data_IF_664409674219
#
_entry.id   IF_664409674219
#
_cell.length_a   1.000
_cell.length_b   1.000
_cell.length_c   1.000
_cell.angle_alpha   90.00
_cell.angle_beta   90.00
_cell.angle_gamma   90.00
#
_symmetry.space_group_name_H-M   'P 1'
#
loop_
_entity.id
_entity.type
_entity.pdbx_description
1 polymer ?
#
# COMPACT_ATOMS: atom_id res chain seq x y z
N UNK A 1 5.41 -30.37 -0.61
CA UNK A 1 6.43 -29.92 -2.16
C UNK A 1 6.03 -28.56 -2.46
N UNK A 2 4.81 -28.01 -1.58
CA UNK A 2 4.61 -26.53 -1.67
C UNK A 2 5.43 -25.44 -0.83
N UNK A 3 5.38 -26.07 0.15
CA UNK A 3 6.52 -25.28 1.31
C UNK A 3 7.33 -25.04 0.96
N UNK A 4 8.33 -25.91 0.24
CA UNK A 4 9.94 -25.72 0.26
C UNK A 4 10.27 -24.30 -0.81
N UNK A 5 9.17 -24.15 -2.21
CA UNK A 5 9.29 -22.67 -2.59
C UNK A 5 9.25 -21.46 -2.22
N UNK A 6 8.45 -21.25 -1.20
CA UNK A 6 8.40 -19.47 -0.49
C UNK A 6 9.70 -19.66 0.25
N UNK A 7 10.46 -20.77 0.95
CA UNK A 7 11.76 -20.25 1.35
C UNK A 7 13.13 -19.50 0.73
N UNK A 8 12.49 -20.10 -0.80
CA UNK A 8 13.57 -19.68 -1.39
C UNK A 8 13.88 -18.41 -2.26
N UNK A 9 12.58 -17.37 -1.74
CA UNK A 9 12.58 -15.71 -2.52
C UNK A 9 12.28 -14.89 -1.40
N UNK A 10 12.53 -15.25 -0.19
CA UNK A 10 12.00 -14.33 0.87
C UNK A 10 13.10 -13.12 0.60
N UNK A 11 12.49 -12.04 0.02
CA UNK A 11 13.37 -10.63 0.21
C UNK A 11 14.56 -10.35 1.38
N UNK A 12 15.34 -10.42 0.75
CA UNK A 12 16.48 -10.61 2.15
C UNK A 12 16.52 -9.35 2.92
N UNK A 13 16.04 -8.38 2.22
CA UNK A 13 15.60 -7.22 3.32
C UNK A 13 14.49 -7.47 4.41
N UNK A 14 13.73 -8.26 4.38
CA UNK A 14 12.49 -8.43 5.61
C UNK A 14 13.29 -9.36 6.07
N UNK A 15 14.03 -9.74 6.48
CA UNK A 15 14.70 -10.13 7.95
C UNK A 15 14.09 -9.40 9.05
N UNK A 16 13.20 -9.82 9.41
CA UNK A 16 12.64 -9.30 10.75
C UNK A 16 13.55 -9.90 11.81
N UNK A 17 14.27 -9.54 12.88
CA UNK A 17 15.26 -10.58 13.42
C UNK A 17 14.37 -10.99 15.06
N UNK A 18 13.30 -10.46 15.14
CA UNK A 18 12.17 -10.14 16.16
C UNK A 18 11.38 -11.39 16.14
N UNK A 19 11.14 -12.34 14.61
CA UNK A 19 9.78 -12.88 14.30
C UNK A 19 10.00 -14.12 14.17
N UNK A 20 10.20 -15.21 14.73
CA UNK A 20 10.76 -16.83 13.84
C UNK A 20 10.36 -16.92 12.67
N UNK A 21 11.07 -17.77 11.93
CA UNK A 21 10.60 -18.04 10.58
C UNK A 21 9.46 -18.91 10.48
N UNK A 22 9.30 -19.96 11.85
CA UNK A 22 8.23 -20.54 11.57
C UNK A 22 7.22 -20.21 11.69
N UNK A 23 6.96 -18.96 12.36
CA UNK A 23 5.87 -18.34 13.30
C UNK A 23 5.04 -17.62 11.88
N UNK A 24 6.50 -16.94 10.76
CA UNK A 24 5.59 -16.17 9.53
C UNK A 24 5.39 -17.46 8.91
N UNK A 25 5.70 -18.65 8.50
CA UNK A 25 5.07 -19.23 7.48
C UNK A 25 3.95 -20.29 8.24
N UNK A 26 3.48 -20.20 9.31
CA UNK A 26 2.52 -20.37 9.86
C UNK A 26 1.69 -19.47 9.65
N UNK A 27 1.76 -18.10 10.00
CA UNK A 27 0.75 -16.92 9.60
C UNK A 27 0.54 -17.09 8.32
N UNK A 28 1.73 -17.22 7.28
CA UNK A 28 0.94 -17.05 5.67
C UNK A 28 0.44 -18.02 5.13
N UNK A 29 0.64 -18.96 5.98
CA UNK A 29 -0.44 -20.38 5.27
C UNK A 29 -1.40 -20.12 5.72
N UNK A 30 -2.15 -19.53 6.91
CA UNK A 30 -3.43 -19.34 7.46
C UNK A 30 -4.11 -18.61 7.56
N UNK A 31 -3.64 -17.43 6.82
CA UNK A 31 -3.96 -15.86 6.11
C UNK A 31 -4.80 -16.59 4.53
N UNK A 32 -5.76 -15.51 5.22
CA UNK A 32 -7.12 -15.23 3.16
C UNK A 32 -6.26 -15.06 2.54
N UNK A 33 -5.64 -15.86 1.06
CA UNK A 33 -5.01 -15.27 0.23
C UNK A 33 -6.03 -13.95 -0.54
N UNK A 34 -4.93 -13.50 -1.25
CA UNK A 34 -5.89 -12.10 -1.93
C UNK A 34 -6.20 -13.26 -3.72
N UNK A 35 -7.18 -12.44 -3.93
CA UNK A 35 -8.06 -12.90 -4.92
C UNK A 35 -8.54 -12.12 -5.87
N UNK A 36 -8.16 -12.44 -7.40
CA UNK A 36 -8.96 -11.49 -8.45
C UNK A 36 -7.98 -10.88 -8.94
N UNK A 37 -8.52 -9.43 -8.99
CA UNK A 37 -7.37 -8.30 -9.16
C UNK A 37 -6.17 -8.40 -8.68
N UNK A 38 -6.26 -8.25 -7.30
CA UNK A 38 -4.81 -8.57 -6.65
C UNK A 38 -4.28 -9.49 -6.43
N UNK A 39 -4.42 -11.08 -7.23
CA UNK A 39 -4.10 -12.22 -7.29
C UNK A 39 -3.00 -11.77 -8.62
N UNK A 40 -3.57 -10.89 -9.84
CA UNK A 40 -3.15 -11.11 -10.57
C UNK A 40 -2.16 -10.15 -11.01
N UNK A 41 -2.23 -8.89 -9.47
CA UNK A 41 -1.23 -7.97 -9.31
C UNK A 41 0.39 -8.71 -8.37
N UNK A 42 -0.37 -9.38 -7.46
CA UNK A 42 1.05 -9.75 -6.30
C UNK A 42 1.77 -10.77 -7.63
N UNK A 43 1.10 -11.78 -8.18
CA UNK A 43 1.56 -12.30 -9.45
C UNK A 43 2.97 -11.23 -10.09
N UNK A 44 2.43 -10.54 -10.67
CA UNK A 44 2.91 -9.90 -11.80
C UNK A 44 4.31 -8.89 -11.17
N UNK A 45 3.47 -8.30 -9.44
CA UNK A 45 5.11 -7.75 -9.12
C UNK A 45 6.11 -8.66 -8.80
N UNK A 46 5.77 -9.90 -8.63
CA UNK A 46 6.56 -10.74 -8.54
C UNK A 46 7.70 -11.84 -9.12
N UNK A 47 7.16 -11.24 -10.78
CA UNK A 47 7.44 -11.58 -11.86
C UNK A 47 8.30 -10.47 -11.88
N UNK A 48 8.28 -9.46 -12.01
CA UNK A 48 8.71 -8.34 -12.18
C UNK A 48 9.98 -7.85 -10.97
N UNK A 49 9.80 -8.32 -9.70
CA UNK A 49 10.40 -8.03 -8.75
C UNK A 49 10.44 -6.49 -8.50
N UNK A 50 8.64 -6.25 -8.61
CA UNK A 50 8.37 -5.14 -8.34
C UNK A 50 8.01 -5.36 -6.46
N UNK A 51 8.71 -4.50 -5.50
CA UNK A 51 7.91 -4.62 -4.29
C UNK A 51 6.40 -4.11 -3.85
N UNK A 52 5.83 -4.79 -3.27
CA UNK A 52 4.14 -4.45 -2.88
C UNK A 52 4.31 -4.69 -1.05
N UNK A 53 3.40 -4.30 -0.94
CA UNK A 53 3.15 -4.64 0.60
C UNK A 53 3.20 -6.11 0.90
N UNK A 54 3.28 -6.51 2.19
CA UNK A 54 3.75 -7.39 2.42
C UNK A 54 2.61 -8.09 3.01
N UNK A 55 2.20 -9.72 2.90
CA UNK A 55 0.58 -10.35 3.28
C UNK A 55 0.08 -9.92 4.78
N UNK A 56 1.60 -9.76 5.79
CA UNK A 56 1.00 -9.28 6.80
C UNK A 56 0.61 -7.70 7.07
N UNK A 57 0.69 -6.84 5.92
CA UNK A 57 0.36 -5.44 5.84
C UNK A 57 -1.16 -5.50 5.11
N UNK A 58 -1.68 -6.51 3.95
CA UNK A 58 -2.39 -7.03 3.67
C UNK A 58 -3.66 -7.50 4.26
N UNK A 59 -3.11 -8.30 5.40
CA UNK A 59 -4.15 -8.62 6.38
C UNK A 59 -4.12 -7.43 7.38
N UNK A 60 -3.09 -7.10 7.61
CA UNK A 60 -4.11 -5.58 8.77
C UNK A 60 -4.66 -4.52 8.25
N UNK A 61 -4.38 -3.89 7.28
CA UNK A 61 -5.02 -3.33 5.80
C UNK A 61 -6.90 -3.98 5.76
N UNK A 62 -7.12 -5.26 5.67
CA UNK A 62 -8.48 -5.59 5.44
C UNK A 62 -8.64 -5.75 7.25
N UNK A 63 -8.40 -5.79 8.21
CA UNK A 63 -9.18 -5.20 9.43
C UNK A 63 -8.95 -3.81 9.74
N UNK A 64 -8.02 -3.10 9.14
CA UNK A 64 -8.25 -1.88 9.55
C UNK A 64 -9.35 -0.79 8.98
N UNK A 65 -9.06 -1.81 7.49
CA UNK A 65 -10.17 -0.41 6.70
C UNK A 65 -11.63 -0.86 6.73
N UNK A 66 -11.97 -2.53 7.39
CA UNK A 66 -13.41 -2.92 7.30
C UNK A 66 -14.19 -2.29 8.85
N UNK A 67 -13.18 -1.89 9.64
CA UNK A 67 -12.92 -1.69 10.84
C UNK A 67 -13.71 -0.39 10.63
N UNK A 68 -13.14 0.95 10.24
CA UNK A 68 -12.69 2.44 10.13
C UNK A 68 -13.84 2.81 9.00
N UNK A 69 -13.65 2.35 7.69
CA UNK A 69 -14.36 2.14 6.46
C UNK A 69 -15.04 3.79 6.45
N UNK A 70 -13.08 4.00 6.30
CA UNK A 70 -12.07 5.79 6.15
C UNK A 70 -13.19 5.98 4.61
N UNK A 71 -13.62 7.50 4.72
CA UNK A 71 -14.50 7.79 3.42
C UNK A 71 -13.28 8.54 2.28
N UNK A 72 -12.13 9.31 2.73
CA UNK A 72 -10.75 9.83 2.25
C UNK A 72 -9.99 9.36 2.35
N UNK A 73 -8.72 8.49 1.47
CA UNK A 73 -7.66 8.52 1.82
C UNK A 73 -6.56 8.67 1.08
N UNK A 74 -5.90 8.71 1.47
CA UNK A 74 -4.45 9.46 1.02
C UNK A 74 -3.36 8.40 1.18
N UNK A 75 -2.93 8.22 -0.20
CA UNK A 75 -1.66 7.20 -0.02
C UNK A 75 -0.12 8.18 -0.97
N UNK A 76 1.15 7.28 -0.43
CA UNK A 76 2.04 8.24 -0.66
C UNK A 76 2.88 7.02 -1.05
N UNK A 77 3.16 6.44 -2.27
CA UNK A 77 3.53 5.50 -3.06
C UNK A 77 2.90 4.48 -3.58
N UNK A 78 2.16 5.24 -4.34
CA UNK A 78 1.33 4.23 -5.53
C UNK A 78 1.66 2.62 -6.22
N UNK A 79 2.92 2.94 -6.17
CA UNK A 79 3.54 1.85 -7.49
C UNK A 79 3.29 0.70 -8.23
N UNK A 80 2.87 -0.08 -8.26
CA UNK A 80 1.87 -0.59 -9.51
C UNK A 80 0.20 -0.18 -8.86
N UNK A 81 -0.33 0.27 -8.18
CA UNK A 81 -1.78 0.21 -7.44
C UNK A 81 -1.98 -0.87 -6.78
N UNK A 82 -1.49 -1.55 -6.11
CA UNK A 82 -1.44 -2.53 -5.60
C UNK A 82 -2.63 -2.59 -3.88
N UNK A 83 -1.95 -1.71 -3.26
CA UNK A 83 -2.03 -1.17 -1.67
C UNK A 83 -3.66 0.00 -2.38
N UNK A 84 -3.65 0.75 -3.57
CA UNK A 84 -4.78 1.32 -3.63
C UNK A 84 -5.81 0.78 -3.93
N UNK A 85 -5.51 -0.17 -4.65
CA UNK A 85 -6.72 -1.32 -5.13
C UNK A 85 -7.40 -2.15 -4.18
N UNK A 86 -6.30 -2.51 -2.70
CA UNK A 86 -6.84 -2.79 -1.51
C UNK A 86 -7.83 -2.32 -0.97
N UNK A 87 -6.88 -1.19 -1.02
CA UNK A 87 -7.92 -0.28 0.23
C UNK A 87 -9.14 -0.34 -0.60
N UNK A 88 -9.41 0.02 -1.94
CA UNK A 88 -10.70 0.49 -2.71
C UNK A 88 -11.33 -0.97 -2.11
N UNK A 89 -11.17 -2.06 -2.26
CA UNK A 89 -11.72 -3.48 -1.85
C UNK A 89 -12.31 -3.26 -1.08
N UNK A 90 -11.69 -3.02 0.22
CA UNK A 90 -12.24 -2.85 2.08
C UNK A 90 -12.53 -1.59 1.92
N UNK A 91 -12.70 -0.48 1.45
CA UNK A 91 -13.48 0.47 1.52
C UNK A 91 -14.23 0.89 0.79
N UNK A 92 -15.29 0.05 0.28
CA UNK A 92 -15.79 0.44 -0.98
C UNK A 92 -16.90 1.84 -1.45
N UNK A 93 -16.60 2.55 -0.39
CA UNK A 93 -17.04 4.10 -0.79
C UNK A 93 -16.19 4.99 -0.50
N UNK A 94 -14.74 4.73 -0.21
CA UNK A 94 -13.61 5.72 -0.36
C UNK A 94 -13.65 6.61 -1.27
N UNK A 95 -13.09 7.51 -1.28
CA UNK A 95 -12.41 7.81 -2.11
C UNK A 95 -10.78 8.01 -2.18
N UNK A 96 -10.29 7.48 -2.71
CA UNK A 96 -8.74 6.92 -2.68
C UNK A 96 -7.69 8.34 -3.51
N UNK A 97 -6.91 9.18 -3.03
CA UNK A 97 -5.56 9.82 -3.77
C UNK A 97 -4.53 9.33 -3.31
N UNK A 98 -3.76 8.94 -4.61
CA UNK A 98 -2.63 8.03 -4.76
C UNK A 98 -1.44 9.27 -5.41
N UNK A 99 -0.51 8.72 -4.72
CA UNK A 99 0.80 10.11 -5.72
C UNK A 99 2.02 9.23 -5.86
N UNK A 100 2.83 9.01 -6.71
CA UNK A 100 3.91 8.71 -7.32
C UNK A 100 4.90 8.82 -8.43
N UNK A 101 5.95 9.21 -8.19
CA UNK A 101 6.92 9.98 -9.22
C UNK A 101 7.48 9.17 -10.18
N UNK A 102 7.53 8.06 -10.05
CA UNK A 102 8.03 6.93 -10.51
C UNK A 102 7.44 6.46 -11.83
N UNK A 103 8.12 6.98 -13.38
CA UNK A 103 7.30 7.09 -14.67
C UNK A 103 7.18 5.48 -15.25
N UNK A 104 7.91 4.85 -14.94
CA UNK A 104 7.57 2.84 -14.98
C UNK A 104 6.32 2.79 -13.93
N UNK A 105 6.48 3.33 -12.39
CA UNK A 105 5.39 2.37 -11.99
C UNK A 105 3.86 3.19 -12.26
N UNK A 106 4.20 4.62 -12.38
CA UNK A 106 2.91 4.98 -13.01
C UNK A 106 2.07 4.80 -14.01
N UNK A 107 3.45 3.84 -14.76
CA UNK A 107 3.00 3.78 -16.07
C UNK A 107 1.97 2.05 -16.03
N UNK A 108 2.58 1.23 -15.04
CA UNK A 108 1.80 0.20 -14.71
C UNK A 108 0.33 0.32 -13.87
N UNK A 109 0.49 1.58 -13.05
CA UNK A 109 -0.65 1.91 -12.48
C UNK A 109 -1.81 2.37 -12.99
N UNK A 110 -1.63 3.24 -13.84
CA UNK A 110 -2.59 3.49 -14.57
C UNK A 110 -3.31 2.59 -15.72
N UNK A 111 -2.08 1.40 -15.95
CA UNK A 111 -3.05 0.47 -16.75
C UNK A 111 -3.65 -0.69 -16.20
N UNK A 112 -3.51 -0.51 -14.77
CA UNK A 112 -3.95 -1.30 -13.46
C UNK A 112 -5.30 -0.80 -12.94
N UNK A 113 -5.51 0.25 -12.69
CA UNK A 113 -6.49 1.07 -11.95
C UNK A 113 -7.32 0.89 -13.39
N UNK A 114 -6.97 1.74 -14.73
CA UNK A 114 -7.98 1.36 -15.97
C UNK A 114 -8.80 0.01 -15.79
N UNK A 115 -8.03 -0.99 -15.65
CA UNK A 115 -8.72 -2.32 -15.84
C UNK A 115 -9.68 -2.66 -14.48
N UNK A 116 -8.86 -2.23 -13.38
CA UNK A 116 -9.39 -2.86 -11.94
C UNK A 116 -10.70 -2.34 -11.27
N UNK A 117 -9.99 -0.84 -11.17
CA UNK A 117 -10.62 0.34 -10.51
C UNK A 117 -12.11 0.46 -11.12
N UNK A 118 -13.18 -0.63 -11.11
CA UNK A 118 -14.54 -0.34 -11.77
C UNK A 118 -15.01 0.86 -11.14
N UNK A 119 -15.32 1.29 -10.11
CA UNK A 119 -15.86 2.44 -9.25
C UNK A 119 -15.06 3.87 -9.38
N UNK A 120 -13.90 3.57 -10.36
CA UNK A 120 -13.45 4.85 -10.19
C UNK A 120 -12.85 5.90 -8.79
N UNK A 121 -13.08 4.77 -8.06
CA UNK A 121 -12.17 5.36 -6.70
C UNK A 121 -10.89 5.94 -6.80
N UNK A 122 -10.19 5.79 -7.43
CA UNK A 122 -8.74 6.03 -7.31
C UNK A 122 -8.35 6.87 -8.04
N UNK A 123 -7.78 7.84 -7.47
CA UNK A 123 -7.05 9.38 -8.90
C UNK A 123 -5.73 8.99 -8.39
N UNK A 124 -5.10 8.72 -9.57
CA UNK A 124 -3.50 8.72 -9.21
C UNK A 124 -2.78 10.13 -9.87
N UNK A 125 -1.72 10.72 -8.80
CA UNK A 125 -1.52 11.98 -8.86
C UNK A 125 0.20 12.02 -9.16
N UNK A 126 0.86 12.49 -10.56
CA UNK A 126 2.14 12.03 -10.88
C UNK A 126 2.87 13.38 -10.13
N UNK A 127 3.92 12.83 -9.80
CA UNK A 127 4.71 13.66 -9.16
C UNK A 127 5.77 13.56 -8.06
N UNK A 128 6.81 14.63 -7.20
CA UNK A 128 7.15 14.81 -6.43
C UNK A 128 5.99 14.37 -4.80
N UNK A 129 5.52 14.11 -4.10
CA UNK A 129 4.77 13.79 -3.07
C UNK A 129 5.38 15.60 -2.11
N UNK A 130 6.21 15.83 -2.36
CA UNK A 130 6.66 17.14 -1.54
C UNK A 130 6.11 18.12 -2.63
N UNK A 131 6.14 18.09 -3.41
CA UNK A 131 5.22 19.32 -4.24
C UNK A 131 3.91 19.08 -4.37
N UNK A 132 3.54 17.92 -4.93
CA UNK A 132 2.16 17.45 -4.78
C UNK A 132 1.27 17.29 -3.74
N UNK A 133 1.83 16.98 -2.54
CA UNK A 133 1.31 17.79 -1.29
C UNK A 133 1.03 19.09 -0.89
N UNK A 134 1.24 20.04 -1.07
CA UNK A 134 1.46 21.24 -1.28
C UNK A 134 0.24 21.84 -1.50
N UNK A 135 -0.18 20.97 -2.90
CA UNK A 135 -1.39 21.44 -3.75
C UNK A 135 -2.53 20.86 -3.34
N UNK A 136 -2.14 20.40 -2.30
CA UNK A 136 -3.80 19.11 -1.99
C UNK A 136 -4.51 20.38 -1.02
N UNK A 137 -5.90 20.59 -1.20
CA UNK A 137 -6.74 21.53 -0.17
C UNK A 137 -7.41 20.52 0.54
N UNK A 138 -7.69 19.19 0.32
CA UNK A 138 -8.58 18.21 0.93
C UNK A 138 -8.14 17.77 1.87
N UNK A 139 -9.04 17.27 2.89
CA UNK A 139 -8.70 16.81 4.47
C UNK A 139 -9.20 15.55 4.14
N UNK A 140 -8.27 14.45 4.67
CA UNK A 140 -8.28 12.72 4.74
C UNK A 140 -8.67 12.33 6.39
N UNK A 141 -9.12 11.28 5.75
CA UNK A 141 -9.21 10.24 7.55
C UNK A 141 -8.83 9.29 7.42
N UNK A 142 -7.71 9.13 6.37
CA UNK A 142 -6.97 7.73 6.68
C UNK A 142 -5.55 8.28 5.56
N UNK A 143 -4.62 8.42 6.09
CA UNK A 143 -3.48 8.30 5.60
C UNK A 143 -2.19 6.98 5.53
N UNK A 144 -2.13 6.48 4.34
CA UNK A 144 -1.06 5.36 4.33
C UNK A 144 0.38 6.32 3.96
N UNK A 145 1.29 6.14 4.02
CA UNK A 145 2.78 6.30 3.93
C UNK A 145 3.31 4.86 3.48
N UNK A 146 3.94 4.53 2.24
CA UNK A 146 5.03 3.83 1.59
C UNK A 146 6.12 4.19 0.21
N UNK A 147 6.73 4.79 1.32
CA UNK A 147 7.76 5.48 0.19
C UNK A 147 8.74 5.57 0.79
N UNK A 148 10.46 6.33 0.20
CA UNK A 148 11.19 6.32 1.02
C UNK A 148 11.50 7.02 2.28
N UNK A 149 11.46 6.46 2.90
CA UNK A 149 11.91 6.80 4.58
C UNK A 149 12.46 7.50 4.90
N UNK A 150 13.34 8.16 4.83
CA UNK A 150 13.60 9.43 4.79
C UNK A 150 13.25 10.63 4.02
N UNK A 151 12.23 10.70 3.25
CA UNK A 151 11.21 11.74 3.29
C UNK A 151 10.13 11.51 4.18
N UNK A 152 9.72 10.81 5.28
CA UNK A 152 8.73 10.84 6.19
C UNK A 152 8.76 12.05 7.10
N UNK A 153 10.03 12.34 7.61
CA UNK A 153 10.55 13.44 8.04
C UNK A 153 9.41 14.67 7.51
N UNK A 154 9.80 14.92 6.26
CA UNK A 154 9.33 16.02 5.28
C UNK A 154 8.09 15.79 4.92
N UNK A 155 7.29 14.84 4.68
CA UNK A 155 5.69 14.74 4.25
C UNK A 155 4.75 14.69 5.69
N UNK A 156 5.31 14.24 6.88
CA UNK A 156 4.68 14.20 8.04
C UNK A 156 4.07 15.86 8.27
N UNK A 157 4.68 16.77 8.66
CA UNK A 157 3.88 18.36 8.42
C UNK A 157 2.77 18.73 8.09
N UNK A 158 3.40 18.26 6.56
CA UNK A 158 1.81 18.34 5.78
C UNK A 158 0.59 17.63 5.72
N UNK A 159 0.94 16.27 6.09
CA UNK A 159 -0.06 15.37 5.99
C UNK A 159 -0.61 15.71 7.47
N UNK A 160 -0.04 15.88 8.52
CA UNK A 160 -1.03 16.15 9.76
C UNK A 160 -1.85 17.60 9.85
N UNK A 161 -1.68 18.68 8.86
CA UNK A 161 -2.32 19.77 8.37
C UNK A 161 -4.00 19.20 7.56
N UNK A 162 -3.54 18.01 6.78
CA UNK A 162 -4.56 17.44 5.63
C UNK A 162 -5.16 15.92 6.79
N UNK A 163 -4.72 15.86 7.68
CA UNK A 163 -5.11 14.63 8.66
C UNK A 163 -6.55 15.55 8.90
N UNK A 164 -7.65 14.71 9.05
CA UNK A 164 -8.81 14.76 9.92
C UNK A 164 -8.56 15.06 11.77
N UNK A 165 -9.44 15.36 11.88
CA UNK A 165 -9.73 15.30 13.55
C UNK A 165 -9.95 13.41 13.86
N UNK A 166 -8.92 12.75 14.44
CA UNK A 166 -9.83 11.41 14.95
C UNK A 166 -8.82 10.31 13.34
N UNK A 167 -8.72 11.50 12.89
CA UNK A 167 -8.02 10.55 11.22
C UNK A 167 -7.03 9.61 11.98
N UNK A 168 -6.47 8.51 10.74
CA UNK A 168 -5.28 7.47 10.81
C UNK A 168 -4.01 7.72 9.98
N UNK A 169 -2.81 8.08 10.47
CA UNK A 169 -1.49 7.83 9.80
C UNK A 169 -0.95 6.16 9.65
N UNK A 170 -0.95 5.66 8.69
CA UNK A 170 -0.06 4.66 9.05
C UNK A 170 1.33 4.51 7.97
N UNK A 171 2.67 4.04 8.67
CA UNK A 171 3.83 4.43 7.99
C UNK A 171 4.36 3.04 7.91
N UNK A 172 4.62 2.71 6.75
CA UNK A 172 5.58 1.30 6.50
C UNK A 172 6.60 1.11 6.67
N UNK A 173 7.07 0.54 7.27
CA UNK A 173 8.57 0.17 7.71
C UNK A 173 9.24 1.15 7.96
N UNK A 174 8.77 1.67 8.95
CA UNK A 174 9.73 2.92 9.66
C UNK A 174 10.72 2.50 10.27
N UNK A 175 11.31 1.15 10.53
CA UNK A 175 12.42 0.31 11.37
C UNK A 175 13.49 -0.16 10.82
N UNK A 176 13.42 0.21 9.19
CA UNK A 176 14.62 -0.33 8.35
C UNK A 176 15.57 0.63 7.98
N UNK A 177 16.19 0.30 8.90
CA UNK A 177 17.65 1.37 8.51
C UNK A 177 18.61 0.32 8.07
#
# INVERSE_FOLDING_TARGET
>A
KMVESYSKNANHNMRRPVVKDEIVDFMRTRQKPVAGALEELEAFARKENIPIIPHETVAYFRLLLQALQPKKILEIGTAIGFSALLMAENAPDAQITTIDRNEEMIGFAKENLAKYDQRKQITLLEGDAVDVLQDLTETYDFVFMDSAKSKYIVFLPRILELLEVGGIVVLDDIFQG
#
